data_IF_405512770995
#
_entry.id   IF_405512770995
#
_cell.length_a   1.000
_cell.length_b   1.000
_cell.length_c   1.000
_cell.angle_alpha   90.00
_cell.angle_beta   90.00
_cell.angle_gamma   90.00
#
_symmetry.space_group_name_H-M   'P 1'
#
loop_
_entity.id
_entity.type
_entity.pdbx_description
1 polymer ?
#
# COMPACT_ATOMS: atom_id res chain seq x y z
N UNK A 1 13.46 -2.21 12.47
CA UNK A 1 11.75 -1.86 12.17
C UNK A 1 11.99 -0.96 12.79
N UNK A 2 11.74 -0.17 14.19
CA UNK A 2 11.69 0.93 14.48
C UNK A 2 12.37 2.17 13.53
N UNK A 3 12.85 2.02 13.18
CA UNK A 3 14.34 3.09 12.30
C UNK A 3 13.66 3.43 10.92
N UNK A 4 12.92 2.19 10.24
CA UNK A 4 12.78 2.65 9.01
C UNK A 4 11.42 3.26 8.89
N UNK A 5 10.36 3.26 9.77
CA UNK A 5 9.19 3.86 10.24
C UNK A 5 9.59 4.91 10.72
N UNK A 6 10.65 5.47 11.46
CA UNK A 6 10.32 6.70 12.16
C UNK A 6 11.55 7.50 10.55
N UNK A 7 12.49 6.88 9.70
CA UNK A 7 12.99 7.46 8.13
C UNK A 7 11.68 8.01 7.37
N UNK A 8 10.85 7.25 7.02
CA UNK A 8 9.55 7.69 6.44
C UNK A 8 8.91 8.47 7.10
N UNK A 9 8.57 8.76 8.21
CA UNK A 9 7.37 9.41 9.19
C UNK A 9 8.50 11.39 9.51
N UNK A 10 9.91 11.02 9.59
CA UNK A 10 10.55 12.34 9.13
C UNK A 10 11.04 12.59 8.37
N UNK A 11 10.93 11.91 6.85
CA UNK A 11 10.89 12.25 5.46
C UNK A 11 9.85 12.87 4.97
N UNK A 12 8.55 12.80 5.44
CA UNK A 12 7.38 13.47 5.66
C UNK A 12 7.27 15.34 5.92
N UNK A 13 7.63 14.60 7.29
CA UNK A 13 7.67 16.12 8.09
C UNK A 13 8.77 16.89 7.71
N UNK A 14 9.87 16.83 7.32
CA UNK A 14 10.90 17.21 6.50
C UNK A 14 10.75 17.90 4.99
N UNK A 15 9.62 17.01 4.27
CA UNK A 15 9.73 17.07 3.10
C UNK A 15 9.54 18.66 2.64
N UNK A 16 8.72 19.48 3.59
CA UNK A 16 7.85 21.02 2.43
C UNK A 16 9.20 21.96 3.16
N UNK A 17 10.68 21.54 3.92
CA UNK A 17 11.88 21.91 4.06
C UNK A 17 12.85 21.22 3.10
N UNK A 18 12.44 20.32 2.82
CA UNK A 18 13.57 19.45 1.99
C UNK A 18 13.25 19.90 0.16
N UNK A 19 12.50 19.74 -0.12
CA UNK A 19 12.22 20.63 -1.27
C UNK A 19 11.97 22.06 -1.68
N UNK A 20 12.21 23.21 -0.80
CA UNK A 20 12.92 24.31 -1.13
C UNK A 20 14.45 24.55 -0.38
N UNK A 21 14.99 23.49 -0.59
CA UNK A 21 16.43 23.33 0.09
C UNK A 21 17.59 22.74 -0.91
N UNK A 22 16.61 21.28 -1.27
CA UNK A 22 17.42 20.77 -2.33
C UNK A 22 17.06 20.73 -3.42
N UNK A 23 17.45 20.70 -4.39
CA UNK A 23 17.31 20.22 -6.16
C UNK A 23 16.96 19.17 -6.42
N UNK A 24 16.05 19.30 -7.27
CA UNK A 24 15.12 17.83 -7.37
C UNK A 24 15.50 16.90 -8.16
N UNK A 25 17.16 16.96 -8.11
CA UNK A 25 17.65 16.34 -8.54
C UNK A 25 18.29 15.19 -7.70
N UNK A 26 18.68 15.91 -6.54
CA UNK A 26 19.48 15.11 -5.50
C UNK A 26 17.96 14.81 -4.64
N UNK A 27 16.83 14.75 -4.61
CA UNK A 27 15.86 14.34 -4.05
C UNK A 27 15.48 13.43 -4.79
N UNK A 28 15.36 12.96 -5.89
CA UNK A 28 14.91 12.08 -6.60
C UNK A 28 16.09 10.83 -6.57
N UNK A 29 17.79 11.53 -6.67
CA UNK A 29 18.78 10.56 -6.15
C UNK A 29 18.66 9.89 -4.67
N UNK A 30 18.06 10.63 -3.81
CA UNK A 30 17.67 10.28 -2.27
C UNK A 30 16.94 9.16 -2.46
N UNK A 31 15.69 9.57 -3.24
CA UNK A 31 14.26 8.36 -3.46
C UNK A 31 14.95 7.40 -4.05
N UNK A 32 15.72 7.30 -5.22
CA UNK A 32 16.32 6.13 -5.62
C UNK A 32 16.73 4.65 -4.76
N UNK A 33 17.75 5.92 -3.61
CA UNK A 33 19.26 5.29 -2.73
C UNK A 33 17.94 4.32 -1.74
N UNK A 34 16.68 5.07 -1.35
CA UNK A 34 16.31 4.52 -0.44
C UNK A 34 15.35 3.07 -1.08
N UNK A 35 14.85 3.71 -2.15
CA UNK A 35 13.69 2.26 -2.86
C UNK A 35 14.83 1.21 -3.56
N UNK A 36 16.13 1.30 -3.69
CA UNK A 36 17.62 0.56 -4.04
C UNK A 36 17.98 -0.37 -2.68
N UNK A 37 18.06 0.22 -1.86
CA UNK A 37 18.56 -0.33 -0.43
C UNK A 37 16.90 -0.96 0.10
N UNK A 38 15.93 -0.89 0.09
CA UNK A 38 14.88 -1.11 0.10
C UNK A 38 14.71 -3.07 -0.16
N UNK A 39 14.80 -2.35 -1.56
CA UNK A 39 14.50 -3.75 -3.06
C UNK A 39 15.52 -4.82 -2.63
N UNK A 40 16.80 -4.19 -2.33
CA UNK A 40 18.08 -5.29 -1.13
C UNK A 40 17.45 -5.84 -0.07
N UNK A 41 16.96 -5.04 0.65
CA UNK A 41 16.23 -5.83 1.63
C UNK A 41 15.28 -6.64 1.35
N UNK A 42 13.92 -6.40 0.58
CA UNK A 42 13.32 -7.09 -0.20
C UNK A 42 13.54 -8.40 -0.36
N UNK A 43 14.96 -8.35 -1.64
CA UNK A 43 15.36 -9.90 -1.64
C UNK A 43 16.09 -10.79 -0.76
N UNK A 44 16.74 -10.00 0.34
CA UNK A 44 16.94 -11.14 1.49
C UNK A 44 16.21 -11.66 2.61
N UNK A 45 14.70 -10.42 2.37
CA UNK A 45 13.59 -11.08 3.12
C UNK A 45 12.80 -11.78 2.85
N UNK A 46 12.56 -13.25 2.94
CA UNK A 46 11.73 -14.24 2.80
C UNK A 46 10.75 -13.84 3.65
N UNK A 47 9.24 -13.53 2.87
CA UNK A 47 8.24 -14.10 3.32
C UNK A 47 7.66 -14.67 3.34
N UNK A 48 7.34 -15.39 4.72
CA UNK A 48 7.10 -16.81 5.16
C UNK A 48 5.83 -16.94 4.12
N UNK A 49 5.53 -18.27 3.93
CA UNK A 49 4.43 -19.08 2.73
C UNK A 49 3.38 -18.79 3.65
N UNK A 50 2.23 -18.45 3.02
CA UNK A 50 0.77 -19.15 3.42
C UNK A 50 0.50 -20.22 3.97
N UNK A 51 -0.03 -20.22 5.41
CA UNK A 51 -0.20 -21.21 6.83
C UNK A 51 -1.58 -21.78 6.58
N UNK A 52 -2.30 -22.41 6.22
CA UNK A 52 -3.93 -22.34 6.26
C UNK A 52 -4.48 -22.22 7.74
N UNK A 53 -5.56 -21.64 8.10
CA UNK A 53 -5.77 -21.74 9.83
C UNK A 53 -5.19 -20.63 10.35
N UNK A 54 -3.82 -20.08 10.36
CA UNK A 54 -3.10 -19.48 10.95
C UNK A 54 -4.00 -18.39 11.21
N UNK A 55 -4.86 -17.82 11.02
CA UNK A 55 -5.68 -16.32 10.88
C UNK A 55 -7.17 -16.55 10.52
N UNK A 56 -7.78 -16.24 10.86
CA UNK A 56 -9.34 -16.12 10.20
C UNK A 56 -9.77 -16.25 8.94
N UNK A 57 -10.46 -17.25 8.66
CA UNK A 57 -10.88 -17.26 6.82
C UNK A 57 -11.57 -15.43 6.79
N UNK A 58 -11.29 -15.12 5.49
CA UNK A 58 -11.62 -13.51 5.00
C UNK A 58 -10.52 -12.84 4.52
N UNK A 59 -10.65 -11.33 4.35
CA UNK A 59 -9.33 -10.74 3.63
C UNK A 59 -9.44 -9.22 4.24
N UNK A 60 -8.34 -8.71 4.20
CA UNK A 60 -7.56 -7.60 4.73
C UNK A 60 -8.01 -6.63 3.53
N UNK A 61 -8.61 -5.71 2.99
CA UNK A 61 -8.30 -4.93 1.99
C UNK A 61 -7.64 -3.12 2.64
N UNK A 62 -6.46 -3.46 1.53
CA UNK A 62 -5.31 -2.64 2.11
C UNK A 62 -5.04 -1.29 0.60
N UNK A 63 -5.52 -0.19 1.04
CA UNK A 63 -5.24 0.69 0.13
C UNK A 63 -5.77 2.03 0.20
N UNK A 64 -5.79 3.17 -0.60
CA UNK A 64 -5.98 4.10 -0.58
C UNK A 64 -7.81 4.33 -0.47
N UNK A 65 -8.54 3.80 0.27
CA UNK A 65 -9.87 3.69 0.32
C UNK A 65 -10.81 5.01 0.22
N UNK A 66 -10.08 6.23 0.94
CA UNK A 66 -10.61 7.15 0.69
C UNK A 66 -10.28 8.63 -0.25
N UNK A 67 -9.16 7.45 -1.37
CA UNK A 67 -9.01 8.08 -2.23
C UNK A 67 -10.24 8.29 -3.84
N UNK A 68 -9.95 9.73 -4.08
CA UNK A 68 -10.91 9.95 -5.20
C UNK A 68 -10.04 9.95 -6.77
N UNK A 69 -9.53 9.08 -6.55
CA UNK A 69 -8.99 8.43 -8.31
C UNK A 69 -9.56 7.21 -8.27
N UNK A 70 -9.20 6.01 -9.06
CA UNK A 70 -9.50 5.09 -9.81
C UNK A 70 -8.54 3.94 -8.56
N UNK A 71 -8.05 3.85 -7.82
CA UNK A 71 -7.17 2.99 -7.16
C UNK A 71 -8.30 3.26 -5.61
N UNK A 72 -9.01 4.24 -5.38
CA UNK A 72 -9.74 4.56 -4.29
C UNK A 72 -10.61 3.81 -4.44
N UNK A 73 -11.77 4.15 -6.04
CA UNK A 73 -12.89 3.27 -6.46
C UNK A 73 -12.65 1.99 -6.62
N UNK A 74 -11.63 1.55 -7.06
CA UNK A 74 -11.48 -0.04 -7.24
C UNK A 74 -11.24 -1.13 -6.03
N UNK A 75 -10.87 -0.06 -4.79
CA UNK A 75 -10.76 -0.45 -3.14
C UNK A 75 -11.89 -0.38 -2.99
N UNK A 76 -12.88 0.40 -3.17
CA UNK A 76 -14.12 0.43 -2.54
C UNK A 76 -15.00 -0.72 -2.90
N UNK A 77 -15.32 -0.62 -4.69
CA UNK A 77 -15.88 -1.82 -5.48
C UNK A 77 -15.76 -3.48 -4.64
N UNK A 78 -14.20 -3.36 -4.43
CA UNK A 78 -13.92 -4.58 -4.10
C UNK A 78 -14.71 -4.87 -2.32
N UNK A 79 -14.48 -3.45 -1.78
CA UNK A 79 -15.28 -3.41 -0.08
C UNK A 79 -17.23 -3.89 -0.60
N UNK A 80 -17.39 -3.08 -1.14
CA UNK A 80 -18.73 -3.83 -1.93
C UNK A 80 -19.00 -4.91 -2.53
N UNK A 81 -18.33 -5.16 -3.11
CA UNK A 81 -18.24 -7.02 -3.22
C UNK A 81 -18.15 -8.27 -2.76
N UNK A 82 -17.56 -8.00 -1.57
CA UNK A 82 -17.23 -8.50 -0.24
C UNK A 82 -18.54 -8.44 0.66
N UNK A 83 -19.01 -7.30 0.59
CA UNK A 83 -20.51 -7.01 1.45
C UNK A 83 -21.56 -7.51 0.99
N UNK A 84 -21.19 -7.89 -0.33
CA UNK A 84 -22.85 -8.26 -0.84
C UNK A 84 -22.70 -10.08 -1.13
N UNK A 85 -21.08 -10.35 -0.87
CA UNK A 85 -21.23 -11.75 -0.41
C UNK A 85 -21.23 -12.35 0.44
N UNK A 86 -21.62 -11.53 2.04
CA UNK A 86 -21.13 -11.78 3.18
C UNK A 86 -19.75 -12.36 3.42
N UNK A 87 -18.96 -12.17 2.98
CA UNK A 87 -17.29 -12.09 3.26
C UNK A 87 -16.96 -11.41 3.90
N UNK A 88 -16.32 -12.06 5.40
CA UNK A 88 -15.85 -10.94 6.44
C UNK A 88 -14.55 -10.80 5.95
N UNK A 89 -14.94 -9.53 6.30
CA UNK A 89 -13.22 -8.65 5.62
C UNK A 89 -13.40 -7.63 6.73
N UNK A 90 -12.34 -6.85 6.97
CA UNK A 90 -11.44 -5.53 7.23
C UNK A 90 -10.70 -4.55 6.38
N UNK A 91 -10.84 -3.05 6.64
CA UNK A 91 -10.34 -2.30 5.51
C UNK A 91 -9.25 -1.44 6.43
N UNK A 92 -7.97 -1.46 5.30
CA UNK A 92 -7.41 -0.45 6.36
C UNK A 92 -6.57 0.27 5.43
N UNK A 93 -7.14 1.62 5.68
CA UNK A 93 -6.57 2.84 4.90
C UNK A 93 -5.06 2.75 4.47
N UNK A 94 -4.49 2.85 3.34
CA UNK A 94 -3.17 3.07 3.11
C UNK A 94 -2.65 4.64 1.64
N UNK A 95 -2.04 4.91 2.10
CA UNK A 95 -1.72 5.61 0.70
C UNK A 95 -0.62 6.14 0.36
N UNK A 96 0.03 6.38 -0.28
CA UNK A 96 1.70 7.42 -0.06
C UNK A 96 1.07 8.88 -0.93
N UNK A 97 1.82 9.60 0.09
CA UNK A 97 1.86 11.52 -0.75
C UNK A 97 3.03 11.48 -1.70
N UNK A 98 2.76 12.13 -2.79
CA UNK A 98 1.29 12.96 -2.66
C UNK A 98 0.42 12.77 -3.54
N UNK A 99 -0.37 11.73 -2.91
CA UNK A 99 -1.52 11.09 -3.80
C UNK A 99 -3.28 11.76 -3.69
N UNK A 100 -3.22 12.28 -4.82
CA UNK A 100 -4.60 13.12 -4.70
C UNK A 100 -5.25 14.09 -4.19
N UNK A 101 -6.61 13.88 -4.20
CA UNK A 101 -7.66 14.20 -3.10
C UNK A 101 -8.12 12.95 -2.59
N UNK A 102 -8.71 13.29 -1.20
CA UNK A 102 -9.01 11.89 -0.73
C UNK A 102 -10.20 12.48 0.20
N UNK A 103 -11.22 12.82 -0.46
CA UNK A 103 -12.60 13.56 0.26
C UNK A 103 -13.68 11.77 0.93
N UNK A 104 -13.31 10.74 0.36
CA UNK A 104 -14.75 9.73 -0.07
C UNK A 104 -14.30 9.25 1.52
N UNK A 105 -15.42 9.30 2.25
CA UNK A 105 -15.88 8.97 3.35
C UNK A 105 -16.63 7.50 3.53
N UNK A 106 -17.04 6.77 2.36
CA UNK A 106 -17.92 5.89 2.43
C UNK A 106 -17.80 4.94 3.53
N UNK A 107 -16.56 4.50 3.78
CA UNK A 107 -16.04 3.10 4.32
C UNK A 107 -15.27 4.29 5.87
N UNK A 108 -15.39 5.53 6.42
CA UNK A 108 -14.41 6.19 7.03
C UNK A 108 -15.02 5.57 8.30
N UNK A 109 -16.30 4.99 8.81
CA UNK A 109 -16.73 4.28 10.16
C UNK A 109 -15.96 2.99 10.69
N UNK A 110 -15.47 2.10 8.94
CA UNK A 110 -15.08 0.68 9.04
C UNK A 110 -13.82 0.36 9.09
N UNK A 111 -12.53 1.81 9.28
CA UNK A 111 -11.39 1.58 9.03
C UNK A 111 -10.73 1.03 10.38
N UNK A 112 -9.93 0.51 10.31
CA UNK A 112 -9.11 -0.55 11.25
C UNK A 112 -7.35 -0.34 11.07
N UNK A 113 -6.50 -0.82 11.66
CA UNK A 113 -5.32 -0.85 11.64
C UNK A 113 -4.79 -2.56 12.24
N UNK A 114 -5.90 -3.32 12.65
CA UNK A 114 -5.78 -4.56 12.69
C UNK A 114 -6.33 -5.42 11.23
N UNK A 115 -5.17 -6.98 11.12
CA UNK A 115 -5.26 -7.33 10.12
C UNK A 115 -6.06 -8.76 10.52
N UNK A 116 -6.68 -9.40 11.13
CA UNK A 116 -7.06 -10.76 11.36
C UNK A 116 -7.06 -11.53 10.46
N UNK A 117 -7.51 -11.48 9.25
CA UNK A 117 -7.49 -12.32 8.23
C UNK A 117 -6.36 -13.38 7.55
N UNK A 118 -6.37 -14.11 7.07
CA UNK A 118 -5.38 -14.76 6.18
C UNK A 118 -5.21 -14.26 4.61
N UNK A 119 -6.36 -13.46 4.20
CA UNK A 119 -5.75 -13.10 2.80
C UNK A 119 -5.54 -11.21 2.82
N UNK A 120 -4.81 -11.13 2.23
CA UNK A 120 -4.31 -9.66 1.89
C UNK A 120 -4.79 -9.61 0.67
N UNK A 121 -5.70 -7.89 0.15
CA UNK A 121 -5.62 -7.68 -1.23
C UNK A 121 -5.77 -6.38 -1.16
N UNK A 122 -4.49 -5.93 -1.61
CA UNK A 122 -3.36 -4.61 -1.70
C UNK A 122 -3.60 -3.88 -2.64
N UNK A 123 -4.52 -2.96 -2.80
CA UNK A 123 -4.81 -1.36 -4.15
C UNK A 123 -3.88 -0.51 -4.18
N UNK A 124 -2.51 -1.00 -4.85
CA UNK A 124 -1.59 0.08 -4.57
C UNK A 124 -1.13 -0.12 -6.23
N UNK A 125 -0.36 1.58 -6.42
CA UNK A 125 0.64 1.22 -7.90
C UNK A 125 1.47 0.26 -7.64
N UNK A 126 1.81 0.07 -8.52
CA UNK A 126 3.38 -0.90 -8.71
C UNK A 126 4.46 -0.34 -7.99
N UNK A 127 4.55 1.29 -8.52
CA UNK A 127 5.71 2.29 -8.05
C UNK A 127 5.74 2.77 -6.30
N UNK A 128 3.89 1.94 -5.71
CA UNK A 128 4.27 2.36 -4.51
C UNK A 128 4.37 1.01 -3.76
N UNK A 129 4.40 -0.37 -4.20
CA UNK A 129 4.41 -1.67 -3.43
C UNK A 129 5.56 -1.21 -2.79
N UNK A 130 6.54 -1.46 -2.67
CA UNK A 130 8.10 -1.23 -2.07
C UNK A 130 7.55 -0.44 -1.46
N UNK A 131 6.83 0.71 -0.95
CA UNK A 131 6.19 1.63 0.17
C UNK A 131 6.07 1.05 0.85
N UNK A 132 4.74 0.60 -0.04
CA UNK A 132 3.33 -0.53 1.16
C UNK A 132 4.36 -1.22 1.51
N UNK A 133 4.87 -2.35 1.52
CA UNK A 133 5.87 -3.12 2.04
C UNK A 133 6.46 -2.62 3.40
N UNK A 134 7.44 -2.20 3.06
CA UNK A 134 8.47 -1.30 4.05
C UNK A 134 7.81 -0.60 5.59
N UNK A 135 6.28 0.11 5.08
CA UNK A 135 5.90 0.90 6.11
C UNK A 135 4.64 -0.13 6.77
N UNK A 136 4.54 -1.08 6.24
CA UNK A 136 3.16 -2.06 6.63
C UNK A 136 3.98 -3.42 7.56
N UNK A 137 5.69 -3.33 7.26
CA UNK A 137 5.83 -4.37 8.10
C UNK A 137 5.97 -5.74 7.58
N UNK A 138 7.06 -6.46 7.98
CA UNK A 138 6.81 -8.00 7.65
C UNK A 138 6.00 -9.01 8.26
N UNK A 139 5.27 -8.42 9.39
CA UNK A 139 4.17 -9.41 9.73
C UNK A 139 2.93 -8.83 9.33
N UNK A 140 2.78 -7.79 8.51
CA UNK A 140 1.54 -8.44 7.54
C UNK A 140 1.60 -9.11 6.80
N UNK A 141 2.55 -8.88 5.80
CA UNK A 141 2.43 -10.09 4.68
C UNK A 141 2.93 -11.44 5.20
N UNK A 142 3.93 -11.82 6.27
CA UNK A 142 3.85 -13.25 6.66
C UNK A 142 2.76 -14.58 7.01
N UNK A 143 3.22 -15.62 6.17
CA UNK A 143 2.04 -16.49 6.58
C UNK A 143 0.81 -15.99 6.13
N UNK A 144 0.29 -15.05 4.92
CA UNK A 144 -0.83 -14.79 4.59
C UNK A 144 -0.89 -15.36 3.02
N UNK A 145 -1.82 -15.03 2.37
CA UNK A 145 -2.02 -15.18 0.96
C UNK A 145 -1.88 -13.52 0.27
N UNK A 146 -1.44 -13.57 -0.08
CA UNK A 146 -0.76 -11.93 -0.59
C UNK A 146 -1.32 -11.66 -1.88
N UNK A 147 -2.46 -10.82 -1.99
CA UNK A 147 -2.74 -10.45 -3.67
C UNK A 147 -3.10 -9.05 -3.58
N UNK A 148 -1.74 -8.75 -4.97
CA UNK A 148 -1.58 -7.12 -5.11
C UNK A 148 -2.30 -6.81 -6.53
N UNK A 149 -3.25 -6.30 -6.42
CA UNK A 149 -3.91 -5.43 -7.37
C UNK A 149 -3.19 -4.18 -7.97
N UNK A 150 -2.24 -4.51 -9.01
CA UNK A 150 -1.36 -3.30 -9.34
C UNK A 150 -2.15 -2.48 -10.47
N UNK A 151 -2.57 -1.35 -10.04
CA UNK A 151 -3.19 -0.58 -10.88
C UNK A 151 -1.94 0.26 -11.93
N UNK A 152 -1.82 -0.53 -13.20
CA UNK A 152 -1.03 0.25 -14.40
C UNK A 152 -1.95 1.21 -15.22
N UNK A 153 -1.77 2.35 -15.38
CA UNK A 153 -1.99 3.24 -16.53
C UNK A 153 -1.61 2.03 -17.66
N UNK A 154 -2.60 2.00 -18.88
CA UNK A 154 -2.10 1.64 -20.22
C UNK A 154 -0.92 2.08 -20.75
N UNK A 155 -0.44 2.17 -21.36
CA UNK A 155 0.91 2.81 -21.95
C UNK A 155 0.07 3.27 -23.09
N UNK A 156 0.67 4.35 -23.50
CA UNK A 156 0.68 5.06 -25.36
C UNK A 156 0.37 3.95 -26.35
N UNK A 157 0.95 3.03 -25.99
CA UNK A 157 1.46 2.11 -26.88
C UNK A 157 0.74 1.24 -26.64
N UNK A 158 -0.18 0.95 -26.25
CA UNK A 158 -1.05 -0.35 -25.93
C UNK A 158 -2.99 0.18 -26.86
N UNK A 159 -2.62 1.60 -27.01
CA UNK A 159 -3.32 2.26 -27.45
C UNK A 159 -3.44 2.54 -29.64
N UNK A 160 -2.04 1.79 -29.76
CA UNK A 160 -1.35 2.12 -30.76
C UNK A 160 -1.48 0.65 -32.09
N UNK A 161 -2.68 0.05 -31.56
CA UNK A 161 -2.59 -1.51 -31.85
C UNK A 161 -3.64 -1.48 -32.53
#
# INVERSE_FOLDING_TARGET
>A
MALSKLFLNAGEALRPVLVKVLPMKLLSKLKAGIINNATEKLSADTIEKYVPGRYKEGANIIGNIKGDNGLGQSARIMCSLLDENNEPHVIRDFFVPPGGSRSNDTYADRLTEELPFDVNIIHVNASEFMVAYLSLGKEVWDYRYNICLLYTSPSPRDYAA
#
